data_IF_506501864038
#
_entry.id   IF_506501864038
#
_cell.length_a   1.000
_cell.length_b   1.000
_cell.length_c   1.000
_cell.angle_alpha   90.00
_cell.angle_beta   90.00
_cell.angle_gamma   90.00
#
_symmetry.space_group_name_H-M   'P 1'
#
loop_
_entity.id
_entity.type
_entity.pdbx_description
1 polymer ?
#
# COMPACT_ATOMS: atom_id res chain seq x y z
N UNK A 1 -4.10 -25.44 19.80
CA UNK A 1 -3.64 -24.15 18.98
C UNK A 1 -4.09 -23.04 19.93
N UNK A 2 -3.46 -22.53 20.74
CA UNK A 2 -4.25 -21.23 21.20
C UNK A 2 -4.74 -20.28 20.92
N UNK A 3 -5.38 -19.60 21.24
CA UNK A 3 -6.60 -18.11 20.91
C UNK A 3 -5.50 -17.00 19.65
N UNK A 4 -4.43 -16.56 20.75
CA UNK A 4 -3.34 -16.19 20.27
C UNK A 4 -2.99 -16.55 19.08
N UNK A 5 -2.53 -17.58 19.14
CA UNK A 5 -1.64 -18.19 17.92
C UNK A 5 -3.01 -17.77 16.47
N UNK A 6 -3.34 -18.16 16.52
CA UNK A 6 -5.07 -18.17 15.54
C UNK A 6 -4.82 -16.14 15.07
N UNK A 7 -5.22 -15.74 15.87
CA UNK A 7 -5.26 -14.56 16.10
C UNK A 7 -3.77 -13.86 15.26
N UNK A 8 -2.97 -14.12 15.72
CA UNK A 8 -1.03 -13.34 15.37
C UNK A 8 -0.87 -13.89 13.48
N UNK A 9 -1.58 -15.13 13.41
CA UNK A 9 -1.50 -15.79 12.26
C UNK A 9 -2.18 -15.21 11.11
N UNK A 10 -3.07 -14.45 11.68
CA UNK A 10 -4.68 -13.97 10.73
C UNK A 10 -3.92 -12.07 10.83
N UNK A 11 -3.34 -11.83 11.47
CA UNK A 11 -3.05 -10.32 11.71
C UNK A 11 -1.46 -10.51 10.59
N UNK A 12 -0.51 -11.19 10.77
CA UNK A 12 0.60 -11.83 9.53
C UNK A 12 -0.22 -11.96 8.38
N UNK A 13 -1.28 -12.77 7.63
CA UNK A 13 -2.25 -12.69 7.09
C UNK A 13 -3.04 -11.26 6.01
N UNK A 14 -2.86 -10.51 7.15
CA UNK A 14 -3.49 -9.11 6.83
C UNK A 14 -2.58 -8.00 6.56
N UNK A 15 -1.69 -7.97 7.26
CA UNK A 15 -0.60 -7.04 6.80
C UNK A 15 0.44 -7.07 5.73
N UNK A 16 0.31 -8.81 5.09
CA UNK A 16 0.80 -9.25 3.98
C UNK A 16 -0.20 -8.30 2.43
N UNK A 17 -0.98 -8.72 2.75
CA UNK A 17 -2.40 -8.35 1.66
C UNK A 17 -1.91 -6.90 1.92
N UNK A 18 -2.28 -6.04 3.00
CA UNK A 18 -2.08 -4.61 3.11
C UNK A 18 -1.06 -4.08 2.04
N UNK A 19 0.55 -4.74 2.37
CA UNK A 19 1.81 -5.13 1.94
C UNK A 19 0.92 -4.83 0.12
N UNK A 20 0.96 -5.98 -0.91
CA UNK A 20 0.46 -6.07 -1.80
C UNK A 20 -0.56 -5.07 -2.41
N UNK A 21 -1.58 -4.81 -1.52
CA UNK A 21 -2.62 -3.53 -1.95
C UNK A 21 -1.75 -2.13 -1.94
N UNK A 22 -0.67 -2.04 -1.24
CA UNK A 22 0.40 -0.77 -0.88
C UNK A 22 0.83 -0.23 -2.29
N UNK A 23 1.71 -1.41 -2.61
CA UNK A 23 2.76 -1.77 -3.86
C UNK A 23 1.35 -1.74 -4.80
N UNK A 24 0.27 -2.03 -5.16
CA UNK A 24 -0.92 -1.88 -6.35
C UNK A 24 -1.31 -0.92 -6.47
N UNK A 25 -0.86 0.06 -5.26
CA UNK A 25 -1.61 1.76 -5.42
C UNK A 25 -0.14 2.92 -5.75
N UNK A 26 0.82 2.70 -5.33
CA UNK A 26 2.14 3.23 -5.28
C UNK A 26 2.84 3.07 -6.52
N UNK A 27 3.38 1.99 -7.41
CA UNK A 27 3.18 1.89 -8.59
C UNK A 27 2.69 2.37 -9.69
N UNK A 28 1.32 2.58 -10.11
CA UNK A 28 0.46 3.04 -11.14
C UNK A 28 0.75 4.70 -10.69
N UNK A 29 0.37 5.03 -9.85
CA UNK A 29 0.36 6.49 -9.06
C UNK A 29 2.11 7.22 -9.68
N UNK A 30 2.99 6.62 -9.24
CA UNK A 30 4.52 7.23 -9.67
C UNK A 30 4.23 7.07 -11.35
N UNK A 31 4.58 6.41 -11.66
CA UNK A 31 3.96 5.75 -13.66
C UNK A 31 3.47 7.03 -14.07
N UNK A 32 2.44 6.97 -13.32
CA UNK A 32 1.16 8.20 -14.26
C UNK A 32 1.72 9.67 -13.86
N UNK A 33 2.35 10.03 -12.79
CA UNK A 33 3.09 11.41 -12.39
C UNK A 33 4.44 11.39 -13.49
N UNK A 34 4.86 10.53 -13.76
CA UNK A 34 6.06 10.76 -14.48
C UNK A 34 5.40 10.70 -16.10
N UNK A 35 4.33 10.25 -16.92
CA UNK A 35 3.26 10.59 -18.29
C UNK A 35 2.73 11.98 -17.83
N UNK A 36 2.20 12.04 -16.77
CA UNK A 36 2.01 13.66 -16.98
C UNK A 36 2.77 15.17 -16.22
N UNK A 37 4.07 14.69 -16.59
CA UNK A 37 4.67 15.66 -16.21
C UNK A 37 4.43 16.45 -14.60
N UNK A 38 4.12 15.50 -13.84
CA UNK A 38 3.95 16.33 -12.42
C UNK A 38 2.13 16.15 -12.28
N UNK A 39 1.41 16.74 -13.10
CA UNK A 39 -0.04 16.73 -13.14
C UNK A 39 -0.96 15.35 -12.53
N UNK A 40 -2.01 15.89 -11.82
CA UNK A 40 -2.39 14.77 -11.44
C UNK A 40 -3.72 14.59 -12.07
N UNK A 41 -4.22 13.97 -13.28
CA UNK A 41 -4.71 13.17 -14.01
C UNK A 41 -6.74 13.03 -13.39
N UNK A 42 -6.91 12.21 -12.10
CA UNK A 42 -7.52 11.87 -10.91
C UNK A 42 -8.51 12.85 -10.65
N UNK A 43 -8.06 14.02 -10.50
CA UNK A 43 -8.38 15.48 -10.63
C UNK A 43 -8.48 16.72 -11.48
N UNK A 44 -8.31 16.50 -12.90
CA UNK A 44 -8.45 17.12 -13.64
C UNK A 44 -9.91 17.08 -13.96
N UNK A 45 -9.99 18.49 -13.99
CA UNK A 45 -11.73 18.99 -14.95
C UNK A 45 -10.93 19.21 -16.32
N UNK A 46 -12.20 19.39 -16.67
CA UNK A 46 -11.56 20.69 -18.59
C UNK A 46 -13.21 20.34 -19.12
N UNK A 47 -13.12 21.69 -19.92
CA UNK A 47 -14.13 21.66 -20.70
C UNK A 47 -13.38 21.61 -22.38
N UNK A 48 -14.75 20.39 -22.63
CA UNK A 48 -14.65 20.14 -23.97
C UNK A 48 -15.15 21.22 -24.87
N UNK A 49 -14.41 21.46 -25.78
CA UNK A 49 -14.59 22.98 -26.71
C UNK A 49 -15.22 22.10 -28.01
N UNK A 50 -16.46 21.99 -28.59
CA UNK A 50 -17.27 21.83 -29.34
C UNK A 50 -16.44 22.20 -30.83
N UNK A 51 -16.24 23.90 -31.04
CA UNK A 51 -15.48 24.23 -31.90
C UNK A 51 -14.34 23.76 -32.22
N UNK A 52 -13.52 23.36 -31.74
CA UNK A 52 -12.22 22.73 -32.36
C UNK A 52 -11.97 21.40 -31.93
N UNK A 53 -12.73 20.59 -31.14
CA UNK A 53 -12.69 18.97 -31.17
C UNK A 53 -11.79 18.61 -29.94
N UNK A 54 -11.25 20.16 -29.10
CA UNK A 54 -10.00 19.63 -27.91
C UNK A 54 -10.21 19.49 -26.49
N UNK A 55 -10.14 18.82 -26.14
CA UNK A 55 -10.58 18.99 -24.77
C UNK A 55 -9.01 19.65 -23.61
N UNK A 56 -9.48 20.71 -23.23
CA UNK A 56 -8.51 21.74 -22.55
C UNK A 56 -8.84 21.04 -20.90
N UNK A 57 -7.49 20.16 -20.53
CA UNK A 57 -7.51 19.98 -18.94
C UNK A 57 -7.04 21.01 -18.19
N UNK A 58 -7.59 21.24 -17.44
CA UNK A 58 -7.64 22.18 -16.43
C UNK A 58 -6.49 21.23 -15.29
N UNK A 59 -5.71 21.22 -14.88
CA UNK A 59 -5.06 20.36 -14.28
C UNK A 59 -4.94 20.88 -13.02
N UNK A 60 -5.53 20.26 -12.20
CA UNK A 60 -5.08 20.16 -10.69
C UNK A 60 -4.46 19.94 -9.74
N UNK A 61 -3.76 20.97 -8.83
CA UNK A 61 -2.52 20.70 -8.23
C UNK A 61 -2.15 19.25 -7.92
N UNK A 62 -1.11 19.39 -8.45
CA UNK A 62 0.08 18.19 -8.36
C UNK A 62 0.55 17.38 -6.86
N UNK A 63 -0.05 18.51 -5.57
CA UNK A 63 0.13 17.87 -4.09
C UNK A 63 -0.27 17.12 -4.30
N UNK A 64 -1.95 16.59 -4.90
CA UNK A 64 -2.95 15.21 -4.04
C UNK A 64 -2.14 14.39 -4.54
N UNK A 65 -1.49 14.11 -6.00
CA UNK A 65 -0.89 12.81 -6.63
C UNK A 65 0.49 12.80 -5.51
N UNK A 66 0.94 13.42 -4.99
CA UNK A 66 2.40 13.47 -3.99
C UNK A 66 1.99 12.80 -2.82
N UNK A 67 0.69 13.09 -2.17
CA UNK A 67 -0.19 12.74 -1.07
C UNK A 67 -0.28 11.50 -1.12
N UNK A 68 -1.05 10.79 -2.34
CA UNK A 68 -1.21 9.29 -2.08
C UNK A 68 -0.17 8.53 -2.43
N UNK A 69 0.80 9.00 -3.15
CA UNK A 69 2.36 8.09 -3.39
C UNK A 69 2.58 8.14 -1.87
N UNK A 70 2.89 9.54 -1.47
CA UNK A 70 3.13 9.94 0.24
C UNK A 70 2.59 8.38 1.26
N UNK A 71 1.14 8.11 1.26
CA UNK A 71 0.43 7.54 1.90
C UNK A 71 0.57 6.09 1.35
N UNK A 72 0.76 5.88 0.34
CA UNK A 72 1.02 4.19 -0.28
C UNK A 72 2.48 3.92 0.29
N UNK A 73 3.39 4.72 0.08
CA UNK A 73 4.53 4.54 0.98
C UNK A 73 4.71 3.95 2.39
N UNK A 74 3.79 4.95 2.71
CA UNK A 74 3.77 4.77 4.30
C UNK A 74 3.27 3.86 4.95
N UNK A 75 1.87 3.15 4.42
CA UNK A 75 1.36 2.24 4.55
C UNK A 75 1.68 1.08 4.48
N UNK A 76 2.83 1.26 3.28
CA UNK A 76 3.80 -0.25 3.03
C UNK A 76 4.89 0.12 4.12
N UNK A 77 5.54 0.77 4.51
CA UNK A 77 6.43 0.91 5.60
C UNK A 77 5.86 0.69 6.90
N UNK A 78 4.79 0.86 7.21
CA UNK A 78 4.29 0.48 8.99
C UNK A 78 3.62 -1.11 8.34
N UNK A 79 3.22 -1.54 7.65
CA UNK A 79 3.22 -3.26 7.41
C UNK A 79 3.88 -3.81 7.43
N UNK A 80 5.44 -3.31 6.76
CA UNK A 80 6.17 -4.35 6.65
C UNK A 80 7.20 -4.54 8.17
N UNK A 81 7.06 -3.39 8.71
CA UNK A 81 7.30 -2.95 10.09
C UNK A 81 6.50 -3.88 10.87
N UNK A 82 5.31 -3.86 11.20
CA UNK A 82 4.36 -4.43 12.05
C UNK A 82 4.50 -6.24 11.03
N UNK A 83 4.68 -6.51 10.01
CA UNK A 83 5.38 -8.07 9.12
C UNK A 83 6.37 -8.21 10.32
N UNK A 84 7.63 -7.45 10.42
CA UNK A 84 8.70 -8.07 10.62
C UNK A 84 8.30 -8.66 12.03
N UNK A 85 7.69 -7.63 13.15
CA UNK A 85 7.96 -7.38 14.37
C UNK A 85 7.07 -8.73 14.59
N UNK A 86 6.17 -9.33 14.02
CA UNK A 86 4.73 -10.41 14.28
C UNK A 86 5.88 -11.71 13.75
N UNK A 87 6.71 -11.79 12.72
CA UNK A 87 7.82 -12.93 12.52
C UNK A 87 8.75 -12.97 13.27
N UNK A 88 9.34 -12.24 14.07
CA UNK A 88 10.09 -12.49 15.06
C UNK A 88 9.11 -12.89 16.44
N UNK A 89 8.33 -13.03 16.66
CA UNK A 89 7.56 -13.28 17.99
C UNK A 89 7.18 -14.87 17.52
N UNK A 90 6.37 -14.84 16.17
CA UNK A 90 6.17 -16.42 15.65
C UNK A 90 7.42 -17.24 15.68
N UNK A 91 8.34 -16.65 15.37
CA UNK A 91 9.87 -17.66 15.61
C UNK A 91 10.31 -17.67 16.50
N UNK A 92 10.60 -17.08 17.39
CA UNK A 92 10.62 -17.13 19.06
C UNK A 92 9.61 -18.34 20.04
N UNK A 93 8.37 -17.54 19.32
CA UNK A 93 6.76 -18.47 19.83
C UNK A 93 7.59 -20.41 18.99
N UNK A 94 7.27 -20.53 17.96
CA UNK A 94 7.61 -21.18 17.51
C UNK A 94 9.25 -22.56 18.13
N UNK A 95 10.45 -21.63 18.38
CA UNK A 95 11.26 -22.06 19.37
C UNK A 95 11.06 -23.06 20.41
N UNK A 96 10.23 -22.18 21.10
CA UNK A 96 9.70 -22.55 22.67
C UNK A 96 8.78 -23.58 22.43
N UNK A 97 8.08 -24.03 21.44
CA UNK A 97 6.87 -25.03 20.81
C UNK A 97 7.55 -26.13 20.39
N UNK A 98 8.85 -26.12 19.64
CA UNK A 98 9.77 -26.96 19.28
C UNK A 98 10.58 -27.75 20.30
N UNK A 99 10.76 -26.81 21.67
CA UNK A 99 11.14 -28.03 22.65
C UNK A 99 10.03 -28.67 23.68
N UNK A 100 8.82 -28.79 22.72
CA UNK A 100 7.46 -29.49 23.60
C UNK A 100 6.70 -30.88 22.60
N UNK A 101 7.54 -30.37 21.26
CA UNK A 101 7.00 -31.50 20.29
C UNK A 101 8.02 -33.07 20.16
N UNK A 102 8.83 -32.91 21.20
CA UNK A 102 9.67 -34.11 21.22
C UNK A 102 9.17 -35.24 22.86
N UNK A 103 8.05 -35.22 23.17
CA UNK A 103 7.97 -36.31 23.32
C UNK A 103 6.34 -37.13 23.74
#
# INVERSE_FOLDING_TARGET
>A
MGLGNMILLSQCGGYSVAIILSLCVAIPMILHVQQFKGHCLLYTNGEFIEEDGRFEPSWSSGGYCYLTIFLGFLSFLVSFTQLSRMSVFLSKGLDSERSVGCK
#
